data_IF_930959680339
#
_entry.id   IF_930959680339
#
_cell.length_a   1.000
_cell.length_b   1.000
_cell.length_c   1.000
_cell.angle_alpha   90.00
_cell.angle_beta   90.00
_cell.angle_gamma   90.00
#
_symmetry.space_group_name_H-M   'P 1'
#
loop_
_entity.id
_entity.type
_entity.pdbx_description
1 polymer ?
#
# COMPACT_ATOMS: atom_id res chain seq x y z
N UNK A 1 -1.08 5.33 -3.36
CA UNK A 1 -0.99 4.80 -2.15
C UNK A 1 0.27 4.65 -1.01
N UNK A 2 1.60 4.58 -2.24
CA UNK A 2 2.76 4.08 -1.43
C UNK A 2 3.22 5.38 -1.32
N UNK A 3 2.46 6.83 -0.56
CA UNK A 3 3.28 7.55 -0.28
C UNK A 3 4.44 7.71 1.07
N UNK A 4 5.48 7.93 1.48
CA UNK A 4 6.50 8.12 2.17
C UNK A 4 6.82 6.72 2.73
N UNK A 5 6.54 5.34 2.04
CA UNK A 5 6.67 4.25 2.42
C UNK A 5 8.43 4.28 1.66
N UNK A 6 8.62 5.09 0.93
CA UNK A 6 9.89 4.71 0.46
C UNK A 6 11.06 5.56 1.34
N UNK A 7 10.27 6.40 2.97
CA UNK A 7 11.21 7.06 4.00
C UNK A 7 11.31 5.71 4.94
N UNK A 8 9.93 4.53 5.17
CA UNK A 8 9.80 3.37 5.91
C UNK A 8 10.70 2.52 5.57
N UNK A 9 10.74 1.87 4.03
CA UNK A 9 12.12 0.97 3.69
C UNK A 9 13.47 1.54 3.96
N UNK A 10 13.92 3.39 3.70
CA UNK A 10 15.18 3.89 4.15
C UNK A 10 15.34 3.34 5.53
N UNK A 11 14.56 3.20 6.58
CA UNK A 11 15.04 3.49 7.95
C UNK A 11 15.36 1.50 8.40
N UNK A 12 15.19 1.08 7.33
CA UNK A 12 15.47 -0.36 7.50
C UNK A 12 17.12 -0.65 7.03
N UNK A 13 17.26 0.02 6.49
CA UNK A 13 18.66 -0.24 5.31
C UNK A 13 19.37 -0.23 6.65
N UNK A 14 19.80 0.24 7.41
CA UNK A 14 21.22 -0.65 8.55
C UNK A 14 20.98 -2.14 9.16
N UNK A 15 19.72 -2.74 9.00
CA UNK A 15 19.03 -3.89 9.32
C UNK A 15 19.72 -4.59 7.90
N UNK A 16 19.37 -4.14 6.91
CA UNK A 16 19.44 -4.96 5.88
C UNK A 16 21.21 -4.85 5.90
N UNK A 17 21.63 -4.00 5.86
CA UNK A 17 23.18 -3.94 5.68
C UNK A 17 23.81 -5.07 6.69
N UNK A 18 23.33 -4.68 7.88
CA UNK A 18 24.15 -5.60 8.91
C UNK A 18 23.50 -6.83 8.38
N UNK A 19 22.91 -7.42 8.34
CA UNK A 19 22.47 -8.93 7.85
C UNK A 19 22.57 -9.74 6.62
N UNK A 20 22.40 -8.24 5.29
CA UNK A 20 23.69 -8.99 4.17
C UNK A 20 22.17 -9.57 3.55
N UNK A 21 22.99 -10.67 3.05
CA UNK A 21 21.97 -11.74 2.08
C UNK A 21 21.79 -12.47 3.43
N UNK A 22 21.30 -12.59 4.47
CA UNK A 22 20.80 -13.61 5.71
C UNK A 22 19.29 -13.25 5.39
N UNK A 23 19.00 -12.09 5.02
CA UNK A 23 17.70 -11.91 4.99
C UNK A 23 17.08 -10.86 3.74
N UNK A 24 16.43 -11.10 2.94
CA UNK A 24 16.15 -10.63 1.55
C UNK A 24 14.78 -9.26 2.47
N UNK A 25 14.66 -8.10 1.37
CA UNK A 25 13.97 -7.30 1.22
C UNK A 25 12.54 -7.55 1.91
N UNK A 26 12.07 -8.31 1.13
CA UNK A 26 10.68 -9.25 0.71
C UNK A 26 10.46 -9.65 2.17
N UNK A 27 11.49 -10.33 3.18
CA UNK A 27 10.92 -10.99 4.45
C UNK A 27 11.27 -10.10 5.83
N UNK A 28 12.41 -8.84 5.10
CA UNK A 28 12.51 -7.94 6.14
C UNK A 28 11.29 -7.12 6.46
N UNK A 29 10.88 -6.47 5.30
CA UNK A 29 9.68 -5.92 5.19
C UNK A 29 8.44 -6.10 6.02
N UNK A 30 7.94 -7.84 6.02
CA UNK A 30 7.14 -8.19 6.99
C UNK A 30 7.56 -8.64 7.94
N UNK A 31 8.84 -8.91 8.68
CA UNK A 31 9.20 -9.28 9.48
C UNK A 31 9.26 -7.58 10.59
N UNK A 32 9.40 -6.71 9.94
CA UNK A 32 9.10 -4.99 10.59
C UNK A 32 7.77 -5.25 10.69
N UNK A 33 6.93 -5.75 10.59
CA UNK A 33 5.44 -5.22 10.47
C UNK A 33 5.59 -6.13 12.00
N UNK A 34 5.46 -7.37 11.51
CA UNK A 34 5.17 -8.50 12.70
C UNK A 34 5.98 -8.16 13.91
N UNK A 35 6.84 -7.54 14.21
CA UNK A 35 8.04 -7.11 14.99
C UNK A 35 7.34 -5.50 16.05
N UNK A 36 6.32 -4.46 14.92
CA UNK A 36 5.98 -3.91 15.71
C UNK A 36 4.75 -4.14 16.11
N UNK A 37 3.99 -4.67 15.34
CA UNK A 37 2.86 -5.75 16.39
C UNK A 37 3.01 -5.77 17.61
N UNK A 38 4.58 -7.02 17.95
CA UNK A 38 4.65 -7.59 18.86
C UNK A 38 5.07 -6.30 19.80
N UNK A 39 5.87 -5.27 19.43
CA UNK A 39 6.62 -4.35 20.57
C UNK A 39 5.17 -3.66 21.18
N UNK A 40 4.15 -3.83 20.01
CA UNK A 40 3.18 -2.88 20.73
C UNK A 40 1.68 -3.49 21.02
N UNK A 41 2.42 -4.95 21.95
CA UNK A 41 1.58 -6.16 22.85
C UNK A 41 0.64 -6.32 22.18
N UNK A 42 0.70 -6.91 21.02
CA UNK A 42 -0.12 -7.95 20.02
C UNK A 42 0.58 -9.07 19.63
N UNK A 43 0.26 -10.36 20.11
CA UNK A 43 0.94 -11.58 19.56
C UNK A 43 0.68 -11.98 18.37
N UNK A 44 1.60 -11.85 17.82
CA UNK A 44 1.52 -12.29 15.91
C UNK A 44 1.11 -14.01 16.18
N UNK A 45 -0.10 -14.28 15.27
CA UNK A 45 0.17 -15.85 15.11
C UNK A 45 1.46 -16.79 14.94
N UNK A 46 2.20 -16.48 13.86
CA UNK A 46 3.57 -17.09 13.51
C UNK A 46 4.13 -16.17 12.24
N UNK A 47 5.68 -16.30 11.97
CA UNK A 47 6.41 -15.96 10.75
C UNK A 47 7.08 -17.09 10.04
N UNK A 48 6.63 -17.11 9.03
CA UNK A 48 7.38 -18.21 7.38
C UNK A 48 8.63 -16.58 7.22
N UNK A 49 9.98 -17.05 7.13
CA UNK A 49 10.91 -16.57 5.53
C UNK A 49 11.12 -17.24 4.92
N UNK A 50 11.39 -16.76 3.89
CA UNK A 50 12.01 -17.57 2.41
C UNK A 50 11.64 -16.89 1.05
N UNK A 51 11.65 -15.46 1.04
CA UNK A 51 11.13 -14.64 0.31
C UNK A 51 12.41 -14.24 -0.66
N UNK A 52 12.64 -14.27 -1.60
CA UNK A 52 13.78 -14.35 -2.27
C UNK A 52 13.56 -12.57 -2.75
N UNK A 53 14.90 -12.03 -2.40
CA UNK A 53 14.97 -10.72 -3.53
C UNK A 53 14.30 -10.70 -5.15
N UNK A 54 13.91 -9.90 -5.76
CA UNK A 54 14.01 -9.89 -7.01
C UNK A 54 14.70 -8.46 -7.37
N UNK A 55 15.42 -8.59 -8.72
CA UNK A 55 16.38 -7.37 -8.83
C UNK A 55 16.01 -6.24 -10.15
N UNK A 56 14.61 -6.35 -10.48
CA UNK A 56 14.08 -6.07 -11.86
C UNK A 56 12.19 -5.98 -11.03
N UNK A 57 11.16 -5.02 -11.59
CA UNK A 57 9.91 -5.26 -11.02
C UNK A 57 9.38 -6.00 -12.32
N UNK A 58 8.33 -6.89 -11.77
CA UNK A 58 7.36 -8.11 -12.70
C UNK A 58 6.72 -7.35 -13.74
N UNK A 59 7.35 -7.37 -14.88
CA UNK A 59 6.48 -6.50 -16.45
C UNK A 59 5.35 -7.27 -16.80
N UNK A 60 4.76 -8.47 -16.05
CA UNK A 60 3.69 -9.28 -16.72
C UNK A 60 2.45 -8.65 -16.14
N UNK A 61 2.83 -8.12 -14.89
CA UNK A 61 1.41 -7.31 -13.94
C UNK A 61 0.76 -6.78 -14.73
N UNK A 62 -0.65 -6.73 -15.07
CA UNK A 62 -1.30 -5.75 -15.84
C UNK A 62 -2.08 -5.09 -14.12
N UNK A 63 -1.93 -4.00 -14.30
CA UNK A 63 -2.48 -2.86 -13.22
C UNK A 63 -4.07 -2.25 -13.41
N UNK A 64 -3.98 -2.29 -14.89
CA UNK A 64 -5.08 -1.21 -15.49
C UNK A 64 -4.67 -0.47 -16.47
N UNK A 65 -5.93 -0.20 -17.64
CA UNK A 65 -5.34 0.42 -18.61
C UNK A 65 -5.38 2.13 -17.93
N UNK A 66 -5.23 2.54 -17.02
CA UNK A 66 -5.59 4.06 -16.91
C UNK A 66 -3.90 4.63 -17.51
N UNK A 67 -4.36 5.90 -18.36
CA UNK A 67 -2.99 6.66 -18.44
C UNK A 67 -2.76 7.68 -16.91
N UNK A 68 -3.49 7.75 -16.18
CA UNK A 68 -3.29 9.00 -14.85
C UNK A 68 -3.26 8.17 -13.87
N UNK A 69 -2.51 8.48 -12.72
CA UNK A 69 -2.64 8.03 -11.32
C UNK A 69 -4.03 8.42 -10.81
N UNK A 70 -4.64 7.57 -10.08
CA UNK A 70 -5.89 7.68 -9.82
C UNK A 70 -7.11 7.65 -10.38
N UNK A 71 -6.56 7.79 -11.73
CA UNK A 71 -7.78 7.17 -12.92
C UNK A 71 -8.50 6.26 -12.51
N UNK A 72 -10.37 6.08 -13.09
CA UNK A 72 -10.90 5.06 -12.75
C UNK A 72 -11.48 4.94 -14.85
N UNK A 73 -11.16 3.74 -15.31
CA UNK A 73 -11.88 3.20 -16.57
C UNK A 73 -11.71 1.57 -16.05
N UNK A 74 -12.36 1.16 -15.19
CA UNK A 74 -11.88 -0.17 -14.49
C UNK A 74 -13.26 -0.68 -14.35
N UNK A 75 -14.32 0.07 -14.11
CA UNK A 75 -15.78 -0.09 -14.03
C UNK A 75 -16.77 -0.31 -15.22
N UNK A 76 -17.25 -1.55 -15.08
CA UNK A 76 -18.85 -1.78 -16.04
C UNK A 76 -20.25 -2.05 -15.61
N UNK A 77 -21.01 -1.69 -16.39
CA UNK A 77 -22.57 -2.14 -15.21
C UNK A 77 -23.04 -1.16 -14.27
N UNK A 78 -23.41 -2.19 -13.20
CA UNK A 78 -23.49 -1.16 -12.45
C UNK A 78 -22.49 -1.15 -11.29
N UNK A 79 -21.15 -0.99 -11.30
CA UNK A 79 -20.33 -0.77 -11.21
C UNK A 79 -19.40 -2.61 -10.90
N UNK A 80 -19.55 -2.80 -11.84
CA UNK A 80 -18.62 -4.37 -11.95
C UNK A 80 -16.87 -3.97 -12.14
N UNK A 81 -15.94 -4.74 -11.25
CA UNK A 81 -14.97 -4.50 -11.68
C UNK A 81 -14.26 -5.13 -12.79
N UNK A 82 -13.28 -5.11 -13.69
CA UNK A 82 -12.41 -5.25 -14.71
C UNK A 82 -11.66 -6.77 -13.88
N UNK A 83 -11.81 -7.35 -14.42
CA UNK A 83 -10.56 -9.01 -14.38
C UNK A 83 -9.29 -8.34 -14.75
N UNK A 84 -8.08 -8.66 -14.47
CA UNK A 84 -7.98 -9.34 -13.05
C UNK A 84 -7.89 -8.16 -11.93
N UNK A 85 -8.21 -6.86 -12.06
CA UNK A 85 -7.93 -6.13 -11.01
C UNK A 85 -8.99 -6.18 -9.79
N UNK A 86 -8.05 -6.07 -8.84
CA UNK A 86 -8.47 -5.32 -7.12
C UNK A 86 -8.53 -4.26 -6.73
N UNK A 87 -8.17 -3.16 -7.25
CA UNK A 87 -8.31 -1.75 -6.83
C UNK A 87 -9.08 -1.31 -7.52
N UNK A 88 -10.05 -0.39 -6.78
CA UNK A 88 -11.09 0.29 -7.45
C UNK A 88 -10.49 2.00 -7.90
N UNK A 89 -8.82 2.34 -8.06
CA UNK A 89 -8.38 3.24 -8.99
C UNK A 89 -6.96 2.73 -9.57
N UNK A 90 -6.47 3.53 -10.32
CA UNK A 90 -4.94 3.02 -10.74
C UNK A 90 -3.96 3.47 -9.76
N UNK A 91 -3.25 2.95 -8.67
CA UNK A 91 -1.83 3.29 -7.50
C UNK A 91 -2.80 3.28 -6.40
N UNK A 92 -4.03 2.81 -6.17
CA UNK A 92 -4.46 2.42 -4.86
C UNK A 92 -4.31 0.94 -4.95
N UNK A 93 -4.59 0.64 -3.12
CA UNK A 93 -3.97 -0.67 -3.08
C UNK A 93 -4.93 -1.49 -3.19
N UNK A 94 -6.33 -0.68 -2.39
CA UNK A 94 -7.98 -1.16 -2.55
C UNK A 94 -8.62 -0.50 -3.07
N UNK A 95 -9.33 0.36 -1.95
CA UNK A 95 -10.17 1.49 -2.33
C UNK A 95 -9.88 3.16 -2.01
N UNK A 96 -10.84 3.78 -2.73
CA UNK A 96 -10.41 5.24 -2.05
C UNK A 96 -10.53 5.29 -0.65
N UNK A 97 -10.02 5.78 -0.01
CA UNK A 97 -10.22 6.44 1.59
C UNK A 97 -11.13 7.29 1.83
N UNK A 98 -11.54 8.22 0.66
CA UNK A 98 -12.92 9.26 0.71
C UNK A 98 -13.54 8.43 0.13
N UNK A 99 -14.00 7.24 0.12
CA UNK A 99 -15.38 6.44 -0.61
C UNK A 99 -14.71 6.78 -2.03
N UNK A 100 -15.88 6.50 -2.91
CA UNK A 100 -15.86 5.77 -4.27
C UNK A 100 -16.04 7.50 -4.82
N UNK A 101 -14.84 7.04 -6.02
CA UNK A 101 -14.47 8.33 -6.72
C UNK A 101 -14.65 9.62 -6.16
N UNK A 102 -14.01 9.84 -4.43
CA UNK A 102 -13.72 10.49 -3.32
C UNK A 102 -15.31 11.45 -2.73
N UNK A 103 -16.35 10.59 -2.75
CA UNK A 103 -17.92 10.86 -2.26
C UNK A 103 -17.59 9.77 -1.03
N UNK A 104 -17.79 10.54 0.14
CA UNK A 104 -17.81 10.17 1.83
C UNK A 104 -18.83 9.62 1.83
N UNK A 105 -19.18 8.18 1.10
CA UNK A 105 -20.80 7.33 1.11
C UNK A 105 -20.21 6.20 1.64
N UNK A 106 -20.49 6.54 3.10
CA UNK A 106 -19.76 4.76 3.44
C UNK A 106 -20.19 3.51 3.16
N UNK A 107 -21.76 3.50 2.90
CA UNK A 107 -22.51 1.89 2.31
C UNK A 107 -21.87 2.02 0.47
N UNK A 108 -21.58 3.10 0.04
CA UNK A 108 -21.14 2.65 -1.43
C UNK A 108 -19.45 2.23 -1.35
N UNK A 109 -18.72 2.97 -0.26
CA UNK A 109 -17.71 2.47 0.15
C UNK A 109 -17.23 0.96 0.84
N UNK A 110 -18.42 0.76 1.24
CA UNK A 110 -18.40 -0.59 2.04
C UNK A 110 -18.82 -1.71 0.90
N UNK A 111 -18.86 -1.72 -0.35
CA UNK A 111 -19.43 -1.76 -1.27
C UNK A 111 -18.06 -2.55 -2.35
N UNK A 112 -17.50 -1.47 -2.59
CA UNK A 112 -15.78 -1.49 -2.63
C UNK A 112 -14.59 -2.14 -2.05
N UNK A 113 -15.10 -2.24 -0.61
CA UNK A 113 -14.18 -2.73 0.17
C UNK A 113 -14.71 -4.07 0.75
N UNK A 114 -15.66 -4.56 0.13
CA UNK A 114 -15.82 -5.74 0.50
C UNK A 114 -15.38 -6.81 -1.16
N UNK A 115 -15.95 -6.35 -2.42
CA UNK A 115 -15.49 -6.67 -3.56
C UNK A 115 -13.74 -6.78 -3.97
N UNK A 116 -13.16 -5.68 -3.66
CA UNK A 116 -11.70 -5.72 -3.05
C UNK A 116 -10.79 -6.62 -2.57
N UNK A 117 -11.53 -6.96 -1.43
CA UNK A 117 -10.88 -7.82 -0.46
C UNK A 117 -11.17 -9.36 -0.68
N UNK A 118 -11.86 -9.30 -1.47
CA UNK A 118 -12.68 -10.54 -1.64
C UNK A 118 -11.46 -11.27 -2.88
N UNK A 119 -11.03 -10.27 -3.90
CA UNK A 119 -10.44 -10.86 -5.28
C UNK A 119 -8.92 -10.40 -4.46
N UNK A 120 -8.77 -10.62 -3.33
CA UNK A 120 -7.63 -10.35 -2.77
C UNK A 120 -7.15 -11.44 -1.29
N UNK A 121 -8.42 -12.37 -1.64
CA UNK A 121 -8.74 -13.62 -0.84
C UNK A 121 -9.24 -13.64 0.79
N UNK A 122 -9.76 -12.34 1.00
CA UNK A 122 -10.22 -12.19 2.52
C UNK A 122 -11.84 -12.13 2.40
N UNK A 123 -12.26 -12.53 3.35
CA UNK A 123 -14.15 -12.90 3.23
C UNK A 123 -13.93 -11.47 4.28
N UNK A 124 -15.70 -11.61 4.61
CA UNK A 124 -15.95 -9.93 5.51
C UNK A 124 -15.37 -10.03 6.70
N UNK A 125 -15.24 -11.28 7.49
CA UNK A 125 -14.80 -11.23 8.97
C UNK A 125 -12.76 -10.92 9.10
N UNK A 126 -12.69 -11.53 7.83
CA UNK A 126 -11.13 -11.07 7.88
C UNK A 126 -10.86 -9.60 7.33
N UNK A 127 -11.72 -9.06 6.50
CA UNK A 127 -11.71 -7.53 6.42
C UNK A 127 -11.91 -6.80 7.24
N UNK A 128 -12.98 -6.78 8.22
CA UNK A 128 -13.02 -6.27 9.10
C UNK A 128 -11.81 -6.10 10.09
N UNK A 129 -11.49 -7.41 10.73
CA UNK A 129 -9.88 -7.84 11.52
C UNK A 129 -8.92 -7.19 11.15
N UNK A 130 -8.49 -6.86 9.30
CA UNK A 130 -7.42 -6.59 9.26
C UNK A 130 -7.52 -5.27 8.87
N UNK A 131 -8.34 -4.72 8.72
CA UNK A 131 -8.79 -3.06 8.64
C UNK A 131 -8.85 -2.40 10.28
N UNK A 132 -9.76 -3.17 11.19
CA UNK A 132 -9.96 -2.92 12.58
C UNK A 132 -8.54 -2.64 13.59
N UNK A 133 -7.73 -3.90 13.09
CA UNK A 133 -6.88 -4.41 13.81
C UNK A 133 -5.50 -3.67 13.14
N UNK A 134 -5.48 -3.05 12.10
CA UNK A 134 -4.75 -2.22 11.66
C UNK A 134 -5.06 -0.41 11.97
N UNK A 135 -5.72 -0.24 11.92
CA UNK A 135 -6.05 1.22 12.52
C UNK A 135 -6.76 1.34 13.89
N UNK A 136 -5.84 0.31 14.53
CA UNK A 136 -5.56 0.17 16.21
C UNK A 136 -4.16 1.27 16.18
N UNK A 137 -3.66 1.37 15.29
CA UNK A 137 -2.23 2.24 15.34
C UNK A 137 -2.15 2.72 14.46
N UNK A 138 -1.07 4.27 14.77
CA UNK A 138 -0.61 5.46 13.91
C UNK A 138 -1.61 5.78 13.66
N UNK A 139 -1.56 6.97 12.41
CA UNK A 139 -2.53 7.73 12.02
C UNK A 139 -2.00 8.11 10.84
N UNK A 140 -3.14 9.17 9.81
CA UNK A 140 -2.87 8.98 8.94
C UNK A 140 -2.47 10.90 8.92
N UNK A 141 -1.75 11.17 7.71
CA UNK A 141 -1.23 12.38 7.88
C UNK A 141 -1.31 13.29 6.27
N UNK A 142 -2.20 14.49 7.03
CA UNK A 142 -2.33 15.75 5.93
C UNK A 142 -2.84 17.06 6.51
N UNK A 143 -0.90 17.22 7.00
CA UNK A 143 -1.07 18.38 7.91
C UNK A 143 -1.10 19.81 6.53
N UNK A 144 -1.14 19.70 5.47
CA UNK A 144 -0.92 21.13 4.67
C UNK A 144 -1.36 20.29 3.40
N UNK A 145 -1.50 21.59 2.67
CA UNK A 145 -2.13 21.47 0.92
C UNK A 145 -1.26 20.17 0.18
N UNK A 146 -1.73 19.30 -0.14
CA UNK A 146 -1.10 18.43 -0.99
C UNK A 146 -0.21 18.72 -2.10
N UNK A 147 -0.25 19.73 -2.74
CA UNK A 147 0.14 20.38 -3.82
C UNK A 147 1.46 20.93 -3.71
N UNK A 148 2.19 21.11 -2.25
CA UNK A 148 3.19 22.03 -1.70
C UNK A 148 4.18 20.01 -1.70
N UNK A 149 3.39 19.14 -1.83
CA UNK A 149 4.43 18.04 -2.13
C UNK A 149 5.03 17.40 -3.28
N UNK A 150 5.66 17.34 -3.82
CA UNK A 150 7.05 16.96 -4.82
C UNK A 150 7.05 16.11 -5.26
N UNK A 151 7.34 15.67 -5.94
CA UNK A 151 7.49 13.97 -7.33
C UNK A 151 7.58 13.02 -6.63
N UNK A 152 7.03 11.94 -6.52
CA UNK A 152 7.43 10.35 -6.49
C UNK A 152 8.94 10.56 -6.50
N UNK A 153 9.07 8.95 -6.00
CA UNK A 153 10.25 8.80 -6.14
C UNK A 153 11.08 8.63 -7.73
N UNK A 154 10.08 7.88 -8.41
CA UNK A 154 10.73 7.76 -9.85
C UNK A 154 11.19 9.10 -10.70
N UNK A 155 10.11 10.30 -10.16
CA UNK A 155 10.46 11.68 -11.35
C UNK A 155 11.09 12.21 -10.32
N UNK A 156 11.63 11.82 -9.10
CA UNK A 156 12.19 12.72 -8.55
C UNK A 156 13.69 13.48 -8.67
N UNK A 157 14.24 14.48 -8.27
CA UNK A 157 15.81 14.71 -8.46
C UNK A 157 16.63 13.75 -8.21
N UNK A 158 17.87 13.57 -8.74
CA UNK A 158 18.77 12.40 -8.25
C UNK A 158 19.29 12.76 -7.19
N UNK A 159 19.62 14.46 -6.66
CA UNK A 159 19.67 14.47 -5.09
C UNK A 159 19.05 13.69 -4.28
N UNK A 160 17.35 13.13 -4.64
CA UNK A 160 17.22 12.75 -3.56
C UNK A 160 17.14 11.12 -3.27
N UNK A 161 18.23 10.69 -3.81
CA UNK A 161 18.73 9.42 -3.46
C UNK A 161 17.08 8.62 -4.03
N UNK A 162 16.93 7.99 -4.50
CA UNK A 162 15.58 7.41 -4.34
C UNK A 162 14.34 7.61 -3.34
N UNK A 163 14.32 8.71 -2.96
CA UNK A 163 13.22 9.15 -2.48
C UNK A 163 12.09 10.37 -2.88
N UNK A 164 11.01 10.21 -3.06
CA UNK A 164 10.12 11.06 -3.35
C UNK A 164 9.34 11.92 -2.55
N UNK A 165 8.43 12.42 -2.87
CA UNK A 165 7.51 12.91 -2.41
C UNK A 165 7.80 14.28 -0.58
N UNK A 166 8.92 15.17 -1.17
CA UNK A 166 9.64 16.29 -0.44
C UNK A 166 8.34 16.74 -0.33
N UNK A 167 8.51 17.53 1.03
CA UNK A 167 6.70 18.27 1.24
C UNK A 167 7.78 19.83 1.45
N UNK A 168 7.29 20.87 1.03
CA UNK A 168 7.85 22.26 0.93
C UNK A 168 7.20 23.16 1.95
N UNK A 169 5.77 22.02 2.67
CA UNK A 169 5.10 22.61 3.94
C UNK A 169 6.29 22.69 5.20
#
# INVERSE_FOLDING_TARGET
DNANLDKARRLLWPIKRKYGRKISWGDLMILAGNVALESMGFKTFGFGAGRADVWEPDESVYWGNEDAWLGDQRHSGERTLENPLAAVQMGLIYVNPEGPNGKPDPAAAAADIRETFKRMAMNDEETVALIAGGHTFGKTHGAGDPKLVGPEPEAAPIEQMGLGWTSRH
#
